data_IF_652356227840
#
_entry.id   IF_652356227840
#
_cell.length_a   1.000
_cell.length_b   1.000
_cell.length_c   1.000
_cell.angle_alpha   90.00
_cell.angle_beta   90.00
_cell.angle_gamma   90.00
#
_symmetry.space_group_name_H-M   'P 1'
#
loop_
_entity.id
_entity.type
_entity.pdbx_description
1 polymer ?
#
# COMPACT_ATOMS: atom_id res chain seq x y z
N UNK A 1 -0.97 -10.59 -18.63
CA UNK A 1 0.39 -9.93 -18.69
C UNK A 1 0.91 -10.14 -17.62
N UNK A 2 2.28 -9.69 -16.93
CA UNK A 2 2.75 -10.16 -15.39
C UNK A 2 1.93 -9.13 -14.80
N UNK A 3 1.17 -8.15 -14.80
CA UNK A 3 0.99 -7.11 -13.78
C UNK A 3 -0.42 -7.53 -13.77
N UNK A 4 -1.19 -8.38 -14.20
CA UNK A 4 -2.08 -9.63 -13.81
C UNK A 4 -1.95 -10.57 -12.53
N UNK A 5 -0.77 -10.84 -12.75
CA UNK A 5 -0.11 -11.26 -11.52
C UNK A 5 0.58 -10.68 -9.93
N UNK A 6 -0.25 -8.92 -10.08
CA UNK A 6 0.15 -8.10 -9.06
C UNK A 6 -1.60 -8.11 -8.35
N UNK A 7 -2.42 -8.95 -8.19
CA UNK A 7 -3.68 -8.44 -7.60
C UNK A 7 -3.53 -7.95 -6.26
N UNK A 8 -4.21 -6.68 -6.07
CA UNK A 8 -3.89 -5.50 -5.12
C UNK A 8 -5.25 -5.17 -4.59
N UNK A 9 -5.67 -5.20 -3.30
CA UNK A 9 -6.39 -4.59 -2.56
C UNK A 9 -6.02 -3.03 -2.47
N UNK A 10 -7.25 -2.15 -2.54
CA UNK A 10 -6.67 -0.32 -2.78
C UNK A 10 -7.51 0.45 -2.19
N UNK A 11 -7.10 1.28 -0.91
CA UNK A 11 -7.82 1.81 -0.13
C UNK A 11 -7.75 3.49 -0.47
N UNK A 12 -9.07 3.90 -0.55
CA UNK A 12 -9.60 5.16 -1.08
C UNK A 12 -9.62 6.14 0.30
N UNK A 13 -8.92 7.22 0.85
CA UNK A 13 -9.55 7.81 2.05
C UNK A 13 -9.68 9.38 0.66
N UNK A 14 -10.77 9.99 1.08
CA UNK A 14 -11.27 11.02 0.73
C UNK A 14 -10.79 12.29 1.37
N UNK A 15 -10.30 13.34 1.42
CA UNK A 15 -9.42 14.40 2.37
C UNK A 15 -10.09 16.13 1.41
N UNK A 16 -10.06 16.74 2.83
CA UNK A 16 -9.64 18.03 2.29
C UNK A 16 -8.37 18.70 1.64
N UNK A 17 -8.94 19.25 0.08
CA UNK A 17 -7.30 19.74 -0.50
C UNK A 17 -6.44 20.05 0.55
N UNK A 18 -6.68 20.75 1.63
CA UNK A 18 -5.70 21.40 2.24
C UNK A 18 -5.14 20.37 3.60
N UNK A 19 -6.14 19.48 3.63
CA UNK A 19 -5.04 18.35 4.69
C UNK A 19 -4.70 17.24 3.84
N UNK A 20 -5.16 17.11 2.58
CA UNK A 20 -4.28 15.85 1.28
C UNK A 20 -2.77 15.93 1.85
N UNK A 21 -1.73 16.87 2.11
CA UNK A 21 -0.44 16.29 1.82
C UNK A 21 -0.21 15.56 3.26
N UNK A 22 -0.49 16.21 4.46
CA UNK A 22 -0.71 15.47 5.85
C UNK A 22 -1.06 14.07 5.82
N UNK A 23 -2.41 13.72 5.15
CA UNK A 23 -2.80 12.60 4.96
C UNK A 23 -1.91 11.26 4.17
N UNK A 24 -1.00 12.42 3.02
CA UNK A 24 -0.35 11.59 1.56
C UNK A 24 0.94 11.02 2.67
N UNK A 25 1.61 11.88 3.23
CA UNK A 25 2.99 11.84 3.73
C UNK A 25 2.76 10.78 4.93
N UNK A 26 1.44 10.80 5.65
CA UNK A 26 1.50 9.77 6.60
C UNK A 26 1.09 8.10 6.24
N UNK A 27 0.17 7.80 4.82
CA UNK A 27 0.28 6.75 4.11
C UNK A 27 1.63 6.19 3.46
N UNK A 28 2.65 7.28 3.13
CA UNK A 28 3.83 6.96 2.79
C UNK A 28 4.56 6.44 3.83
N UNK A 29 4.71 7.32 5.10
CA UNK A 29 5.48 6.79 5.98
C UNK A 29 4.89 5.62 7.12
N UNK A 30 3.69 5.05 6.54
CA UNK A 30 3.29 3.55 7.30
C UNK A 30 3.45 2.94 5.96
N UNK A 31 3.64 3.14 4.96
CA UNK A 31 3.49 2.22 3.77
C UNK A 31 4.44 0.65 3.76
N UNK A 32 5.82 0.66 4.37
CA UNK A 32 6.54 -0.54 4.79
C UNK A 32 6.04 -1.12 5.55
N UNK A 33 5.18 -0.87 6.94
CA UNK A 33 4.17 -0.80 7.89
C UNK A 33 3.11 -2.20 7.36
N UNK A 34 2.53 -1.58 6.65
CA UNK A 34 1.11 -1.52 5.69
C UNK A 34 2.13 -3.26 5.46
N UNK A 35 2.74 -3.20 3.80
CA UNK A 35 3.54 -4.22 3.56
C UNK A 35 3.77 -5.71 4.10
N UNK A 36 4.78 -5.36 5.37
CA UNK A 36 4.97 -6.54 6.74
C UNK A 36 3.89 -7.02 7.15
N UNK A 37 2.82 -6.27 7.56
CA UNK A 37 1.67 -6.74 8.21
C UNK A 37 0.92 -7.99 7.35
N UNK A 38 0.85 -7.29 6.31
CA UNK A 38 -0.06 -7.50 5.25
C UNK A 38 0.72 -8.65 3.96
N UNK A 39 2.08 -9.01 3.72
CA UNK A 39 2.80 -9.69 3.09
C UNK A 39 1.75 -11.16 2.55
N UNK A 40 1.87 -11.05 1.51
CA UNK A 40 0.50 -12.44 0.58
C UNK A 40 1.31 -13.02 -0.76
N UNK A 41 2.30 -12.86 -0.75
CA UNK A 41 2.80 -12.97 -2.05
C UNK A 41 4.27 -13.72 -2.15
N UNK A 42 4.40 -14.50 -1.79
CA UNK A 42 6.03 -15.33 -1.28
C UNK A 42 6.63 -16.46 -2.64
N UNK A 43 6.01 -16.74 -3.84
CA UNK A 43 5.95 -17.79 -4.69
C UNK A 43 5.42 -17.24 -5.92
N UNK A 44 6.42 -17.05 -6.83
CA UNK A 44 6.18 -16.39 -8.14
C UNK A 44 7.21 -17.93 -8.97
N UNK A 45 6.50 -18.36 -10.23
CA UNK A 45 6.75 -19.18 -11.56
C UNK A 45 7.20 -20.44 -10.65
N UNK A 46 6.62 -20.94 -9.57
CA UNK A 46 7.06 -22.36 -8.79
C UNK A 46 8.37 -21.76 -7.85
N UNK A 47 9.09 -20.56 -7.58
CA UNK A 47 10.06 -20.34 -6.63
C UNK A 47 9.47 -19.58 -5.69
N UNK A 48 10.42 -19.69 -3.95
CA UNK A 48 9.93 -19.01 -2.82
C UNK A 48 11.09 -17.65 -3.41
N UNK A 49 10.38 -16.33 -3.08
CA UNK A 49 11.18 -15.14 -3.01
C UNK A 49 10.52 -14.27 -1.77
N UNK A 50 10.66 -13.26 -2.09
CA UNK A 50 10.47 -11.96 -1.06
C UNK A 50 9.10 -12.24 -0.62
N UNK A 51 8.35 -12.16 0.97
CA UNK A 51 7.51 -11.92 1.16
C UNK A 51 6.56 -11.40 1.14
N UNK A 52 6.50 -10.17 -0.07
CA UNK A 52 5.79 -9.67 -1.06
C UNK A 52 6.61 -9.52 -1.89
N UNK A 53 6.61 -10.50 -3.21
CA UNK A 53 7.18 -10.38 -4.36
C UNK A 53 6.69 -9.57 -5.36
N UNK A 54 5.16 -9.65 -4.91
CA UNK A 54 4.36 -8.47 -5.68
C UNK A 54 5.07 -6.89 -5.94
N UNK A 55 6.06 -6.41 -5.16
CA UNK A 55 6.50 -5.12 -5.30
C UNK A 55 7.50 -5.28 -5.98
N UNK A 56 8.87 -5.84 -5.93
CA UNK A 56 9.62 -5.70 -6.65
C UNK A 56 9.05 -6.60 -8.00
N UNK A 57 8.27 -7.51 -8.34
CA UNK A 57 7.77 -7.90 -9.68
C UNK A 57 7.03 -6.61 -10.42
N UNK A 58 6.33 -5.60 -9.75
CA UNK A 58 5.82 -4.71 -10.83
C UNK A 58 6.63 -3.63 -11.10
N UNK A 59 7.36 -3.68 -10.50
CA UNK A 59 8.94 -2.38 -10.40
C UNK A 59 9.46 -2.85 -11.97
N UNK A 60 9.85 -4.04 -11.81
CA UNK A 60 10.73 -4.60 -12.95
C UNK A 60 9.41 -4.61 -13.93
N UNK A 61 8.53 -5.44 -14.02
CA UNK A 61 7.67 -5.75 -15.12
C UNK A 61 7.18 -4.68 -16.11
N UNK A 62 7.25 -3.60 -15.33
CA UNK A 62 6.48 -2.26 -16.06
C UNK A 62 7.67 -1.11 -16.44
N UNK A 63 8.73 -1.80 -16.11
CA UNK A 63 9.65 -0.63 -16.39
C UNK A 63 10.46 -0.87 -17.73
N UNK A 64 9.95 -0.06 -18.67
CA UNK A 64 10.58 -0.32 -20.13
C UNK A 64 11.68 0.75 -20.56
N UNK A 65 11.98 1.27 -19.49
CA UNK A 65 13.45 2.01 -19.79
C UNK A 65 14.61 1.13 -19.93
N UNK A 66 15.26 1.52 -21.10
CA UNK A 66 16.62 1.04 -21.38
C UNK A 66 17.48 1.42 -20.24
N UNK A 67 18.38 0.27 -20.09
CA UNK A 67 19.42 0.41 -18.93
C UNK A 67 20.19 1.47 -18.82
N UNK A 68 20.88 2.59 -19.89
CA UNK A 68 21.61 3.42 -19.62
C UNK A 68 20.15 4.62 -18.90
N UNK A 69 19.22 4.26 -19.55
CA UNK A 69 18.11 5.63 -18.95
C UNK A 69 18.45 5.26 -17.49
N UNK A 70 18.03 3.68 -16.81
CA UNK A 70 18.33 3.81 -15.43
C UNK A 70 19.29 3.85 -14.85
N UNK A 71 20.48 3.82 -15.44
CA UNK A 71 21.74 4.13 -15.16
C UNK A 71 21.64 5.86 -14.88
N UNK A 72 20.98 6.64 -15.75
CA UNK A 72 21.10 7.99 -15.63
C UNK A 72 19.93 8.21 -14.43
N UNK A 73 19.64 7.89 -13.36
CA UNK A 73 18.57 8.38 -12.84
C UNK A 73 17.21 9.00 -13.01
N UNK A 74 16.79 8.69 -14.45
CA UNK A 74 15.55 8.90 -14.88
C UNK A 74 14.53 8.20 -13.49
N UNK A 75 13.57 8.87 -13.25
CA UNK A 75 12.34 8.18 -13.23
C UNK A 75 11.39 7.20 -13.27
N UNK A 76 11.09 5.65 -12.65
CA UNK A 76 10.32 4.43 -13.18
C UNK A 76 8.94 5.15 -13.19
N UNK A 77 8.01 4.87 -13.77
CA UNK A 77 6.15 5.29 -13.91
C UNK A 77 6.12 4.31 -12.77
N UNK A 78 6.14 3.16 -11.83
CA UNK A 78 6.15 2.66 -10.48
C UNK A 78 6.84 2.87 -9.84
N UNK A 79 6.59 4.04 -8.96
CA UNK A 79 7.58 4.54 -7.93
C UNK A 79 6.64 5.04 -6.36
N UNK A 80 7.77 4.64 -5.28
CA UNK A 80 7.29 5.36 -4.05
C UNK A 80 7.31 6.67 -4.08
N UNK A 81 8.17 7.38 -4.72
CA UNK A 81 8.07 9.35 -5.13
C UNK A 81 9.54 9.52 -4.38
N UNK A 82 9.69 10.88 -4.14
CA UNK A 82 10.89 11.87 -4.28
C UNK A 82 10.94 11.67 -3.26
N UNK A 83 9.33 12.26 -2.30
CA UNK A 83 10.11 13.35 -1.32
C UNK A 83 8.71 13.48 -0.60
N UNK A 84 8.55 14.00 0.73
CA UNK A 84 7.26 14.65 1.46
C UNK A 84 6.86 15.58 0.44
N UNK A 85 5.79 15.75 0.83
CA UNK A 85 4.77 16.93 -0.10
C UNK A 85 4.33 18.02 1.15
N UNK A 86 3.95 18.86 0.53
CA UNK A 86 3.32 20.13 1.03
C UNK A 86 2.40 20.87 0.49
N UNK A 87 1.91 20.42 -0.97
CA UNK A 87 0.57 20.25 -1.35
C UNK A 87 0.15 19.01 -2.53
N UNK A 88 -0.90 19.08 -3.27
CA UNK A 88 -1.66 17.87 -4.04
C UNK A 88 -0.95 18.23 -5.33
N UNK A 89 -0.48 19.46 -5.50
CA UNK A 89 -0.23 20.10 -6.82
C UNK A 89 1.15 19.57 -6.84
N UNK A 90 1.94 19.41 -5.70
CA UNK A 90 3.59 18.68 -5.73
C UNK A 90 3.61 17.35 -6.93
N UNK A 91 2.53 16.41 -6.14
CA UNK A 91 2.24 15.62 -6.96
C UNK A 91 2.19 15.50 -8.64
N UNK A 92 1.27 16.69 -8.68
CA UNK A 92 0.73 16.45 -10.35
C UNK A 92 2.11 17.16 -11.30
N UNK A 93 2.68 18.23 -10.65
CA UNK A 93 3.70 18.82 -10.98
C UNK A 93 4.59 17.96 -11.22
N UNK A 94 5.05 17.20 -10.86
CA UNK A 94 6.13 16.07 -10.75
C UNK A 94 5.64 15.01 -11.91
N UNK A 95 4.36 14.70 -12.07
CA UNK A 95 3.50 13.94 -13.28
C UNK A 95 4.08 14.75 -14.49
N UNK A 96 3.52 15.89 -14.87
CA UNK A 96 4.01 16.51 -15.80
C UNK A 96 5.83 16.97 -16.15
N UNK A 97 6.32 17.13 -15.34
CA UNK A 97 7.94 17.28 -15.43
C UNK A 97 8.85 15.90 -15.65
N UNK A 98 8.22 14.66 -15.12
CA UNK A 98 8.78 13.60 -14.97
C UNK A 98 8.34 12.36 -16.08
N UNK A 99 6.79 12.48 -16.62
CA UNK A 99 6.42 11.90 -16.83
C UNK A 99 5.80 12.24 -18.60
N UNK A 100 6.17 11.80 -19.81
CA UNK A 100 5.63 11.74 -21.25
C UNK A 100 4.06 11.39 -20.76
N UNK A 101 3.03 12.21 -21.14
CA UNK A 101 1.92 11.51 -21.90
C UNK A 101 1.68 9.93 -22.75
N UNK A 102 1.55 9.21 -22.40
CA UNK A 102 1.73 7.98 -22.85
C UNK A 102 0.42 8.24 -24.36
N UNK A 103 -0.59 8.24 -23.94
CA UNK A 103 -1.44 8.65 -24.34
C UNK A 103 -2.49 10.04 -24.63
N UNK A 104 -2.12 10.71 -25.85
CA UNK A 104 -2.91 11.75 -26.20
C UNK A 104 -3.99 12.15 -26.01
N UNK A 105 -4.75 12.26 -25.44
CA UNK A 105 -6.46 12.38 -24.76
C UNK A 105 -6.28 14.04 -25.39
N UNK A 106 -7.38 14.46 -26.34
CA UNK A 106 -7.41 15.47 -26.56
C UNK A 106 -9.11 15.60 -26.54
N UNK A 107 -9.30 16.18 -25.22
CA UNK A 107 -10.69 15.89 -24.46
C UNK A 107 -11.19 17.38 -25.27
N UNK A 108 -12.51 17.59 -25.61
CA UNK A 108 -13.16 18.90 -26.43
C UNK A 108 -13.02 19.74 -25.00
N UNK A 109 -13.22 19.06 -23.79
CA UNK A 109 -13.75 20.53 -22.81
C UNK A 109 -11.93 21.29 -22.13
N UNK A 110 -12.85 22.73 -22.58
CA UNK A 110 -11.52 23.56 -21.95
C UNK A 110 -11.71 23.51 -20.60
N UNK A 111 -10.49 23.34 -19.92
CA UNK A 111 -10.85 23.63 -18.35
C UNK A 111 -10.99 25.31 -17.73
N UNK A 112 -9.88 25.97 -18.48
CA UNK A 112 -10.51 26.97 -18.04
C UNK A 112 -11.71 27.80 -18.33
N UNK A 113 -11.91 27.11 -19.63
CA UNK A 113 -13.46 28.08 -19.90
C UNK A 113 -14.52 27.38 -18.81
N UNK A 114 -14.29 26.34 -18.98
CA UNK A 114 -15.55 25.37 -18.22
C UNK A 114 -15.51 26.04 -16.62
N UNK A 115 -14.32 26.57 -15.83
CA UNK A 115 -14.06 27.21 -14.64
C UNK A 115 -14.81 28.39 -14.79
N UNK A 116 -14.56 29.19 -15.73
CA UNK A 116 -15.01 30.49 -15.78
C UNK A 116 -16.37 30.95 -15.72
N UNK A 117 -16.88 29.76 -16.68
CA UNK A 117 -18.95 30.01 -16.39
C UNK A 117 -18.95 28.92 -15.38
N UNK A 118 -18.08 28.75 -14.42
CA UNK A 118 -18.89 28.22 -12.90
C UNK A 118 -18.98 27.03 -12.64
N UNK A 119 -18.75 26.02 -13.93
CA UNK A 119 -18.69 24.56 -14.01
C UNK A 119 -17.44 23.92 -13.40
N UNK A 120 -17.58 22.85 -13.13
CA UNK A 120 -16.29 22.24 -12.49
C UNK A 120 -15.81 21.08 -13.86
N UNK A 121 -14.65 21.54 -14.38
CA UNK A 121 -13.51 20.60 -15.42
C UNK A 121 -13.23 19.09 -14.61
N UNK A 122 -13.98 18.15 -15.78
CA UNK A 122 -12.99 16.81 -15.56
C UNK A 122 -11.96 16.40 -15.40
N UNK A 123 -11.05 17.18 -15.86
CA UNK A 123 -9.91 17.13 -15.79
C UNK A 123 -9.32 15.96 -16.80
N UNK A 124 -9.56 15.50 -17.89
CA UNK A 124 -9.75 14.01 -18.35
C UNK A 124 -8.48 13.91 -19.05
N UNK A 125 -7.72 14.84 -19.19
CA UNK A 125 -6.23 14.34 -19.62
C UNK A 125 -5.37 14.33 -18.85
N UNK A 126 -5.53 14.90 -17.43
CA UNK A 126 -4.86 15.01 -16.26
C UNK A 126 -4.71 13.43 -15.34
N UNK A 127 -6.29 13.38 -15.41
CA UNK A 127 -6.48 12.14 -15.34
C UNK A 127 -6.16 10.92 -15.77
N UNK A 128 -5.96 10.55 -16.93
CA UNK A 128 -5.76 10.00 -17.74
C UNK A 128 -4.24 9.82 -17.40
N UNK A 129 -3.38 10.87 -17.72
CA UNK A 129 -2.07 10.70 -17.14
C UNK A 129 -1.68 10.46 -16.21
N UNK A 130 -2.42 10.53 -14.87
CA UNK A 130 -2.14 10.16 -13.66
C UNK A 130 -2.46 8.77 -13.81
N UNK A 131 -3.47 7.80 -14.51
CA UNK A 131 -3.78 6.61 -14.81
C UNK A 131 -2.50 6.21 -15.06
N UNK A 132 -1.36 6.48 -15.75
CA UNK A 132 -0.52 5.63 -16.26
C UNK A 132 0.85 5.61 -15.84
N UNK A 133 0.72 6.61 -14.46
CA UNK A 133 1.86 6.47 -13.66
C UNK A 133 1.67 5.61 -11.93
N UNK A 134 1.86 5.01 -11.81
CA UNK A 134 1.85 3.59 -11.05
C UNK A 134 2.14 3.98 -10.02
N UNK A 135 2.17 4.96 -8.66
CA UNK A 135 2.63 5.26 -7.61
C UNK A 135 2.19 4.16 -6.67
N UNK A 136 2.97 3.77 -5.78
CA UNK A 136 2.23 3.07 -4.43
C UNK A 136 1.13 3.63 -3.58
N UNK A 137 1.33 4.95 -3.23
CA UNK A 137 0.00 5.59 -2.61
C UNK A 137 -0.22 6.88 -3.94
N UNK A 138 -1.41 6.75 -4.42
CA UNK A 138 -1.44 7.73 -5.44
C UNK A 138 -2.33 9.08 -5.25
N UNK A 139 -2.39 10.59 -6.01
CA UNK A 139 -3.23 11.42 -5.94
C UNK A 139 -4.58 10.88 -7.00
N UNK A 140 -5.59 11.22 -6.60
CA UNK A 140 -6.51 10.93 -7.22
C UNK A 140 -7.64 12.10 -7.26
N UNK A 141 -7.50 12.59 -8.59
CA UNK A 141 -8.55 13.99 -8.62
C UNK A 141 -9.95 13.18 -9.08
N UNK A 142 -10.99 13.41 -8.93
CA UNK A 142 -12.24 13.19 -9.49
C UNK A 142 -13.48 14.12 -9.23
N UNK A 143 -14.81 14.14 -10.41
CA UNK A 143 -15.91 14.94 -9.85
C UNK A 143 -16.72 13.73 -10.27
N UNK A 144 -17.96 13.80 -8.85
CA UNK A 144 -18.75 13.22 -8.45
C UNK A 144 -19.75 13.93 -8.01
N UNK A 145 -20.85 13.75 -8.49
CA UNK A 145 -22.20 14.40 -8.71
C UNK A 145 -21.65 16.11 -8.28
N UNK A 146 -21.54 15.95 -9.18
CA UNK A 146 -21.16 17.95 -9.37
C UNK A 146 -20.04 17.94 -8.65
N UNK A 147 -19.32 17.41 -7.98
CA UNK A 147 -18.07 18.16 -7.11
C UNK A 147 -16.80 17.47 -7.21
N UNK A 148 -16.31 18.35 -7.19
CA UNK A 148 -14.87 18.05 -7.45
C UNK A 148 -14.11 17.48 -5.66
N UNK A 149 -13.49 16.23 -5.64
CA UNK A 149 -12.95 15.40 -4.99
C UNK A 149 -11.36 14.94 -5.05
N UNK A 150 -10.28 15.01 -3.84
CA UNK A 150 -9.17 14.75 -3.79
C UNK A 150 -9.49 13.41 -2.77
N UNK A 151 -8.64 12.14 -3.29
CA UNK A 151 -8.54 10.91 -2.47
C UNK A 151 -6.74 10.63 -2.24
N UNK A 152 -6.15 10.32 -1.68
CA UNK A 152 -5.19 9.24 -1.02
C UNK A 152 -5.62 7.73 -1.45
N UNK A 153 -5.28 7.40 -2.45
CA UNK A 153 -5.44 5.87 -2.75
C UNK A 153 -4.03 5.14 -2.16
N UNK A 154 -4.39 4.21 -1.47
CA UNK A 154 -3.16 3.56 -0.91
C UNK A 154 -3.59 2.06 -1.94
N UNK A 155 -2.20 2.06 -2.08
CA UNK A 155 -1.97 0.65 -3.24
C UNK A 155 -0.92 -0.61 -2.68
N UNK A 156 -0.47 -0.45 -1.64
CA UNK A 156 0.36 -1.55 -1.37
C UNK A 156 0.12 -2.95 -0.70
N UNK A 157 -1.00 -2.61 -0.62
CA UNK A 157 -1.50 -3.80 -0.37
C UNK A 157 -1.82 -5.01 -0.89
N UNK A 158 -1.39 -6.04 -0.69
CA UNK A 158 -2.00 -7.54 -1.82
C UNK A 158 -3.17 -7.60 -1.46
N UNK A 159 -3.70 -8.47 -2.44
CA UNK A 159 -5.21 -9.32 -1.82
C UNK A 159 -4.82 -9.64 -1.05
N UNK A 160 -5.62 -9.42 -0.02
CA UNK A 160 -6.20 -10.09 1.58
C UNK A 160 -6.26 -11.77 1.79
N UNK A 161 -5.62 -12.33 2.37
CA UNK A 161 -5.98 -13.86 2.70
C UNK A 161 -7.27 -14.05 2.75
N UNK A 162 -8.05 -13.37 3.55
CA UNK A 162 -9.55 -13.42 3.67
C UNK A 162 -10.43 -12.03 3.79
N UNK A 163 -11.20 -11.83 3.72
CA UNK A 163 -12.51 -10.37 3.96
C UNK A 163 -12.06 -9.91 5.31
N UNK A 164 -11.86 -10.66 6.47
CA UNK A 164 -11.61 -10.17 7.43
C UNK A 164 -10.13 -9.70 7.73
N UNK A 165 -9.14 -10.02 7.03
CA UNK A 165 -7.92 -9.95 6.91
C UNK A 165 -8.17 -8.35 6.29
N UNK A 166 -8.58 -8.33 5.24
CA UNK A 166 -8.75 -7.34 4.27
C UNK A 166 -9.07 -5.86 5.30
N UNK A 167 -10.11 -6.27 5.85
CA UNK A 167 -11.08 -5.14 6.69
C UNK A 167 -10.23 -4.89 7.68
N UNK A 168 -9.44 -5.92 8.35
CA UNK A 168 -8.27 -5.32 9.47
C UNK A 168 -7.30 -4.60 9.33
N UNK A 169 -6.83 -4.62 8.15
CA UNK A 169 -5.80 -3.88 7.31
C UNK A 169 -6.37 -2.36 6.42
N UNK A 170 -7.93 -2.97 6.61
CA UNK A 170 -8.55 -1.24 5.75
C UNK A 170 -8.49 -0.05 7.99
N UNK A 171 -9.18 -0.97 8.66
CA UNK A 171 -9.01 -0.18 10.01
C UNK A 171 -7.51 -0.07 10.35
N UNK A 172 -6.60 -0.65 10.40
CA UNK A 172 -5.28 -0.28 10.33
C UNK A 172 -4.57 0.80 9.82
N UNK A 173 -5.42 1.21 8.27
CA UNK A 173 -4.75 2.05 7.82
C UNK A 173 -5.34 3.31 7.89
N UNK A 174 -6.71 3.43 7.75
CA UNK A 174 -8.03 4.59 8.28
C UNK A 174 -7.27 5.15 9.45
N UNK A 175 -7.05 4.39 10.65
CA UNK A 175 -7.68 4.30 12.18
C UNK A 175 -5.97 5.28 12.47
N UNK A 176 -4.86 4.77 11.46
CA UNK A 176 -3.25 5.36 11.67
C UNK A 176 -2.82 6.28 11.27
N UNK A 177 -3.38 6.26 9.80
CA UNK A 177 -3.38 8.00 8.93
C UNK A 177 -4.54 8.97 9.90
N UNK A 178 -5.44 9.21 9.93
CA UNK A 178 -5.93 9.81 11.46
C UNK A 178 -5.48 10.36 12.53
N UNK A 179 -4.78 9.04 13.14
CA UNK A 179 -4.15 9.46 14.00
C UNK A 179 -2.79 10.27 13.98
N UNK A 180 -2.09 9.92 12.64
CA UNK A 180 -0.95 10.62 12.34
C UNK A 180 -0.91 11.87 12.03
N UNK A 181 -1.95 12.58 11.42
CA UNK A 181 -1.97 13.99 11.23
C UNK A 181 -2.53 14.44 12.25
N UNK A 182 -2.85 13.93 13.26
CA UNK A 182 -3.05 14.50 14.90
C UNK A 182 -1.86 14.57 15.66
N UNK A 183 -0.42 14.34 15.15
CA UNK A 183 0.45 14.35 16.26
C UNK A 183 0.49 15.53 15.93
N UNK A 184 0.93 16.39 16.93
CA UNK A 184 1.91 17.38 17.12
C UNK A 184 3.18 17.96 16.46
N UNK A 185 4.06 17.33 16.04
CA UNK A 185 5.09 16.68 15.92
C UNK A 185 5.18 15.50 14.83
N UNK A 186 4.20 15.83 13.39
CA UNK A 186 4.39 14.32 12.53
C UNK A 186 5.39 14.00 12.22
N UNK A 187 5.78 12.95 12.02
CA UNK A 187 6.31 11.43 11.64
C UNK A 187 7.52 11.88 10.22
N UNK A 188 6.86 12.78 9.07
CA UNK A 188 7.30 13.22 8.44
C UNK A 188 8.59 14.26 8.88
N UNK A 189 8.33 15.10 9.67
CA UNK A 189 9.06 15.97 9.86
C UNK A 189 10.35 15.46 10.74
N UNK A 190 10.21 14.28 10.71
CA UNK A 190 11.33 13.15 12.03
C UNK A 190 11.81 12.35 10.98
N UNK A 191 11.08 11.85 10.06
CA UNK A 191 11.99 10.73 8.94
C UNK A 191 12.19 11.25 7.74
N UNK A 192 13.16 10.76 7.30
CA UNK A 192 13.53 11.03 5.88
C UNK A 192 12.70 10.76 4.93
N UNK A 193 12.21 10.88 3.77
CA UNK A 193 11.72 10.37 2.60
C UNK A 193 12.51 9.04 2.30
N UNK A 194 13.63 8.68 1.56
CA UNK A 194 14.52 7.73 1.71
C UNK A 194 13.89 6.79 2.83
N UNK A 195 13.99 7.07 3.84
CA UNK A 195 14.34 6.15 4.80
C UNK A 195 12.48 5.64 4.83
N UNK A 196 11.79 5.59 4.49
CA UNK A 196 10.23 5.33 4.19
C UNK A 196 10.22 4.61 3.10
N UNK A 197 10.81 4.86 2.14
CA UNK A 197 11.08 3.93 0.65
C UNK A 197 12.04 2.74 1.38
N UNK A 198 13.09 3.06 2.07
CA UNK A 198 13.82 1.72 2.42
C UNK A 198 13.08 1.22 3.53
N UNK A 199 12.36 1.75 4.50
CA UNK A 199 11.20 0.36 4.91
C UNK A 199 10.65 -0.18 4.14
N UNK A 200 9.81 0.45 2.83
CA UNK A 200 8.83 -0.14 2.29
C UNK A 200 9.67 -1.31 1.58
N UNK A 201 10.63 -1.20 0.99
CA UNK A 201 11.49 -2.32 0.38
C UNK A 201 11.90 -3.30 1.35
N UNK A 202 12.03 -3.24 2.80
CA UNK A 202 12.71 -3.93 3.86
C UNK A 202 11.45 -5.04 3.88
N UNK A 203 10.50 -4.15 4.52
CA UNK A 203 8.95 -4.83 4.50
C UNK A 203 8.91 -5.81 3.97
N UNK A 204 9.00 -5.66 2.03
CA UNK A 204 8.53 -6.77 1.10
C UNK A 204 9.79 -7.71 0.99
N UNK A 205 10.55 -7.32 1.36
CA UNK A 205 11.49 -8.84 1.73
C UNK A 205 11.37 -9.47 2.95
N UNK A 206 11.47 -9.11 3.66
CA UNK A 206 11.63 -9.69 5.40
C UNK A 206 9.89 -9.92 5.90
N UNK A 207 9.07 -9.20 5.24
CA UNK A 207 8.12 -9.33 5.35
C UNK A 207 7.48 -8.62 6.92
N UNK A 208 6.59 -9.47 8.19
CA UNK A 208 6.79 -9.48 9.37
C UNK A 208 8.00 -8.92 10.53
N UNK A 209 8.71 -9.72 9.90
CA UNK A 209 10.47 -9.66 10.88
C UNK A 209 11.15 -8.70 10.39
N UNK A 210 10.95 -7.90 9.66
CA UNK A 210 11.34 -6.78 9.06
C UNK A 210 11.59 -5.87 10.17
N UNK A 211 12.81 -5.35 9.96
CA UNK A 211 13.47 -4.49 10.40
C UNK A 211 13.34 -2.72 10.15
N UNK A 212 12.59 -1.98 10.48
CA UNK A 212 12.14 -1.25 10.16
C UNK A 212 12.88 -0.10 11.08
N UNK A 213 12.83 1.65 10.32
CA UNK A 213 13.60 2.57 11.47
C UNK A 213 11.72 3.00 11.44
N UNK A 214 11.91 4.02 12.88
CA UNK A 214 11.04 4.67 12.98
C UNK A 214 11.43 5.86 14.18
N UNK A 215 11.01 7.02 13.85
CA UNK A 215 11.33 8.01 14.65
C UNK A 215 11.40 8.03 16.40
N UNK A 216 11.77 8.17 16.70
CA UNK A 216 11.95 7.98 18.17
C UNK A 216 11.60 6.52 19.10
N UNK A 217 12.12 5.48 18.44
CA UNK A 217 12.15 3.96 18.65
C UNK A 217 13.39 3.49 18.16
N UNK A 218 13.99 4.18 16.41
CA UNK A 218 15.31 3.56 16.19
C UNK A 218 14.76 2.77 15.22
N UNK A 219 15.27 1.36 14.78
CA UNK A 219 15.11 0.39 14.34
C UNK A 219 14.61 -0.45 15.06
N UNK A 220 13.74 -1.24 14.76
CA UNK A 220 12.98 -2.04 15.70
C UNK A 220 11.90 -3.10 14.76
N UNK A 221 11.45 -4.11 14.85
CA UNK A 221 10.85 -5.33 14.24
C UNK A 221 9.53 -4.79 13.64
N UNK A 222 8.66 -4.96 13.10
CA UNK A 222 7.16 -4.49 12.90
C UNK A 222 6.51 -5.30 14.04
N UNK A 223 6.58 -6.13 14.45
CA UNK A 223 4.98 -6.71 15.62
C UNK A 223 5.45 -5.42 16.68
N UNK A 224 6.86 -5.31 16.88
CA UNK A 224 7.40 -4.61 18.28
C UNK A 224 6.69 -2.90 18.08
N UNK A 225 7.21 -2.46 17.08
CA UNK A 225 6.97 -1.20 16.73
C UNK A 225 5.27 -1.22 16.34
N UNK A 226 4.73 -1.99 16.01
CA UNK A 226 3.05 -2.04 15.96
C UNK A 226 2.25 -2.34 17.27
N UNK A 227 2.83 -3.05 17.82
CA UNK A 227 2.41 -3.51 19.10
C UNK A 227 2.41 -2.69 20.26
N UNK A 228 3.52 -1.67 20.56
CA UNK A 228 3.90 -0.61 21.30
C UNK A 228 3.54 0.56 20.76
N UNK A 229 3.47 1.13 20.03
CA UNK A 229 3.44 2.52 18.98
C UNK A 229 2.29 2.65 18.04
N UNK A 230 2.24 1.76 17.03
CA UNK A 230 1.45 1.97 16.18
C UNK A 230 -0.54 1.42 16.39
N UNK A 231 -0.52 0.59 16.78
CA UNK A 231 -1.77 -0.12 16.83
C UNK A 231 -2.62 0.56 18.25
N UNK A 232 -2.13 1.28 19.21
CA UNK A 232 -2.69 2.56 19.99
C UNK A 232 -3.14 2.94 18.75
N UNK A 233 -2.36 3.76 18.35
CA UNK A 233 -2.80 5.15 17.41
C UNK A 233 -3.66 4.92 16.49
N UNK A 234 -3.59 3.56 15.62
CA UNK A 234 -5.17 3.22 14.86
C UNK A 234 -6.13 2.86 15.63
N UNK A 235 -6.31 2.73 16.99
CA UNK A 235 -7.47 2.63 17.96
C UNK A 235 -7.55 3.88 18.24
N UNK A 236 -7.06 4.93 17.95
CA UNK A 236 -7.48 6.40 18.64
C UNK A 236 -7.51 6.69 17.22
N UNK A 237 -7.49 6.94 16.77
CA UNK A 237 -7.35 7.57 15.16
C UNK A 237 -8.85 6.75 14.17
N UNK A 238 -9.44 5.56 14.69
CA UNK A 238 -10.97 4.90 14.55
C UNK A 238 -11.19 5.70 15.45
N UNK A 239 -11.76 6.06 16.61
CA UNK A 239 -11.92 6.96 17.58
C UNK A 239 -12.90 8.20 16.97
N UNK A 240 -11.57 8.67 16.40
CA UNK A 240 -11.60 10.06 16.24
C UNK A 240 -12.64 9.85 15.05
N UNK A 241 -12.51 9.09 14.36
CA UNK A 241 -13.58 9.02 12.70
C UNK A 241 -15.45 8.21 13.23
N UNK A 242 -15.28 8.27 14.82
CA UNK A 242 -16.37 7.66 15.48
C UNK A 242 -16.63 6.40 15.26
N UNK A 243 -15.63 5.38 14.88
CA UNK A 243 -15.57 4.07 15.30
C UNK A 243 -15.99 3.32 16.69
N UNK A 244 -17.13 2.95 17.04
CA UNK A 244 -17.20 2.43 17.91
C UNK A 244 -16.40 1.22 18.33
N UNK A 245 -16.35 0.40 19.23
CA UNK A 245 -15.25 -0.08 19.90
C UNK A 245 -15.85 -1.46 19.22
N UNK A 246 -16.77 -1.75 19.56
CA UNK A 246 -17.43 -2.93 18.89
C UNK A 246 -17.27 -3.53 17.55
N UNK A 247 -16.65 -2.68 16.72
CA UNK A 247 -16.16 -2.46 15.36
C UNK A 247 -14.95 -2.87 15.33
N UNK A 248 -14.09 -1.45 16.08
CA UNK A 248 -12.68 -1.48 15.58
C UNK A 248 -11.95 -2.55 16.51
N UNK A 249 -12.35 -3.09 17.99
CA UNK A 249 -11.58 -3.81 18.83
C UNK A 249 -11.59 -5.54 17.60
N UNK A 250 -12.50 -5.75 16.92
CA UNK A 250 -12.38 -7.32 16.50
C UNK A 250 -11.49 -6.93 15.55
N UNK A 251 -11.37 -5.67 14.76
CA UNK A 251 -10.19 -5.56 13.54
C UNK A 251 -9.54 -5.57 13.84
N UNK A 252 -8.73 -4.67 14.64
CA UNK A 252 -7.34 -4.28 15.08
C UNK A 252 -6.84 -5.44 15.78
N UNK A 253 -7.87 -6.20 16.63
CA UNK A 253 -7.39 -7.41 17.64
C UNK A 253 -6.83 -8.51 16.64
N UNK A 254 -7.15 -8.46 15.22
CA UNK A 254 -6.39 -9.63 13.84
C UNK A 254 -5.04 -8.80 14.21
N UNK A 255 -4.98 -7.43 14.03
CA UNK A 255 -4.10 -6.99 13.70
C UNK A 255 -2.97 -7.34 14.85
N UNK A 256 -3.11 -7.36 15.91
CA UNK A 256 -2.32 -7.45 17.20
C UNK A 256 -2.53 -9.10 17.18
N UNK A 257 -2.71 -9.87 16.68
CA UNK A 257 -2.60 -11.27 17.37
C UNK A 257 -1.47 -12.16 15.90
N UNK A 258 -1.86 -11.20 14.89
CA UNK A 258 -0.66 -11.22 13.89
C UNK A 258 0.61 -11.10 14.20
N UNK A 259 0.93 -9.74 14.50
CA UNK A 259 2.19 -9.50 15.22
C UNK A 259 2.51 -10.38 16.91
N UNK A 260 1.22 -10.47 17.56
CA UNK A 260 1.86 -11.58 18.71
C UNK A 260 2.04 -12.74 18.30
N UNK A 261 1.72 -13.71 17.05
CA UNK A 261 1.84 -15.07 16.42
C UNK A 261 3.47 -14.75 15.24
N UNK A 262 3.66 -13.52 14.69
CA UNK A 262 4.51 -13.69 14.00
C UNK A 262 3.97 -14.12 12.37
N UNK A 263 3.00 -14.07 12.55
CA UNK A 263 2.05 -14.59 11.30
C UNK A 263 1.34 -14.05 10.32
N UNK A 264 1.78 -13.69 8.85
CA UNK A 264 1.01 -13.37 8.05
C UNK A 264 0.53 -14.16 6.90
N UNK A 265 -0.03 -14.17 5.71
CA UNK A 265 -0.03 -14.80 4.48
C UNK A 265 1.02 -15.19 3.68
N UNK A 266 2.53 -14.94 3.69
CA UNK A 266 3.50 -14.87 3.38
C UNK A 266 4.14 -16.00 4.33
N UNK A 267 3.54 -15.79 5.52
CA UNK A 267 4.80 -16.52 6.32
C UNK A 267 3.67 -17.99 6.60
N UNK A 268 2.46 -18.54 6.46
CA UNK A 268 1.21 -19.21 6.34
C UNK A 268 1.81 -20.34 4.73
N UNK A 269 1.63 -19.37 3.94
CA UNK A 269 2.03 -20.06 2.92
C UNK A 269 3.18 -20.49 2.93
N UNK A 270 4.57 -19.81 3.25
CA UNK A 270 5.90 -20.58 3.12
C UNK A 270 5.79 -21.91 4.17
N UNK A 271 5.36 -21.84 5.20
CA UNK A 271 5.51 -22.94 6.21
C UNK A 271 4.52 -24.15 6.01
N UNK A 272 3.10 -23.87 5.22
CA UNK A 272 2.34 -24.82 4.49
C UNK A 272 3.08 -25.45 3.50
N UNK A 273 3.65 -24.40 2.36
CA UNK A 273 4.43 -25.26 1.79
C UNK A 273 5.44 -25.94 1.59
N UNK A 274 5.96 -26.10 3.06
CA UNK A 274 7.63 -26.66 3.00
C UNK A 274 7.16 -28.04 4.21
N UNK A 275 6.03 -27.58 4.67
CA UNK A 275 5.42 -28.86 5.69
C UNK A 275 4.59 -29.81 4.57
N UNK A 276 4.17 -29.66 3.15
CA UNK A 276 4.08 -30.89 2.35
C UNK A 276 4.80 -31.39 1.89
N UNK A 277 5.84 -30.21 1.45
CA UNK A 277 7.55 -30.76 0.13
C UNK A 277 8.58 -31.70 1.12
N UNK A 278 7.92 -31.52 2.60
CA UNK A 278 9.13 -32.37 3.51
C UNK A 278 8.48 -33.62 3.77
N UNK A 279 6.88 -33.62 3.78
CA UNK A 279 6.09 -35.00 3.72
C UNK A 279 6.53 -35.86 2.33
N UNK A 280 5.45 -36.27 1.69
CA UNK A 280 5.32 -36.98 0.76
C UNK A 280 6.36 -36.99 -0.64
N UNK A 281 7.01 -36.66 -0.75
CA UNK A 281 7.57 -35.79 -1.66
C UNK A 281 7.12 -35.78 -2.84
N UNK A 282 5.76 -34.96 -2.95
CA UNK A 282 5.05 -34.88 -4.02
C UNK A 282 5.29 -34.12 -5.21
N UNK A 283 6.63 -33.64 -4.68
CA UNK A 283 6.83 -32.72 -6.06
C UNK A 283 6.48 -31.68 -5.61
N UNK A 284 7.68 -30.24 -5.84
CA UNK A 284 7.45 -28.96 -5.74
C UNK A 284 6.19 -28.49 -6.20
N UNK A 285 5.84 -29.26 -7.57
CA UNK A 285 4.78 -28.28 -8.08
C UNK A 285 3.16 -28.35 -7.16
N UNK A 286 2.86 -29.91 -7.10
CA UNK A 286 2.17 -30.03 -6.19
C UNK A 286 2.03 -30.33 -4.61
N UNK A 287 2.90 -29.58 -4.47
CA UNK A 287 3.14 -29.29 -2.97
C UNK A 287 2.32 -27.33 -2.89
N UNK A 288 2.92 -26.91 -3.86
CA UNK A 288 2.02 -25.25 -4.67
C UNK A 288 0.62 -25.65 -4.71
N UNK A 289 0.40 -26.44 -5.18
CA UNK A 289 -1.18 -27.14 -5.32
C UNK A 289 -2.38 -27.35 -4.37
N UNK A 290 -1.37 -27.86 -3.57
CA UNK A 290 -2.26 -28.62 -2.11
C UNK A 290 -2.07 -27.36 -1.26
N UNK A 291 -0.85 -26.34 -1.22
CA UNK A 291 -1.02 -25.20 -0.43
C UNK A 291 -1.88 -24.06 -0.58
N UNK A 292 -2.19 -23.92 -1.79
CA UNK A 292 -2.88 -23.27 -2.61
C UNK A 292 -5.02 -23.68 -2.27
N UNK A 293 -5.04 -24.89 -2.71
CA UNK A 293 -6.17 -25.68 -1.95
C UNK A 293 -6.41 -25.44 -0.35
N UNK A 294 -5.50 -25.45 -0.02
CA UNK A 294 -5.95 -24.77 1.63
C UNK A 294 -5.98 -23.61 2.31
N UNK A 295 -5.35 -22.99 1.36
CA UNK A 295 -5.65 -21.58 1.36
C UNK A 295 -6.79 -20.71 0.61
N UNK A 296 -7.02 -21.53 -0.21
CA UNK A 296 -8.80 -21.77 -0.83
C UNK A 296 -9.91 -21.66 0.15
N UNK A 297 -9.42 -22.98 1.18
CA UNK A 297 -10.62 -23.43 1.83
C UNK A 297 -10.49 -22.48 3.05
N UNK A 298 -9.51 -21.91 3.57
CA UNK A 298 -9.69 -21.03 4.93
C UNK A 298 -9.86 -19.56 4.39
N UNK A 299 -9.77 -19.41 3.24
CA UNK A 299 -10.71 -17.83 2.57
C UNK A 299 -11.89 -17.99 2.97
N UNK A 300 -12.25 -19.50 2.07
CA UNK A 300 -13.62 -20.09 2.62
C UNK A 300 -14.66 -19.60 3.61
N UNK A 301 -13.49 -20.03 4.91
CA UNK A 301 -14.16 -20.03 5.86
C UNK A 301 -14.06 -18.31 6.95
N UNK A 302 -13.05 -17.62 6.17
CA UNK A 302 -12.88 -16.26 6.30
C UNK A 302 -12.21 -16.43 7.78
N UNK A 303 -11.44 -17.04 7.89
CA UNK A 303 -11.09 -17.25 9.12
C UNK A 303 -9.62 -16.56 8.68
N UNK A 304 -9.32 -15.71 9.93
CA UNK A 304 -8.16 -14.48 9.69
C UNK A 304 -6.34 -15.25 9.86
N UNK A 305 -5.84 -15.04 8.89
CA UNK A 305 -4.34 -15.87 8.73
C UNK A 305 -3.59 -16.10 9.86
N UNK A 306 -3.71 -15.40 10.91
CA UNK A 306 -3.15 -16.08 12.30
C UNK A 306 -3.46 -17.33 13.11
N UNK A 307 -5.08 -17.39 12.82
CA UNK A 307 -5.51 -19.11 13.50
C UNK A 307 -5.43 -20.26 12.84
#
# INVERSE_FOLDING_TARGET
>A
TPEAACTSTQFHLQVAPEEFPDYWNAAQAIAGVQVALAANSPFLLGKELWHESRIPLFEQATDTRPQEIKAQGVRPRVWFGERWINSVFDLFEENLRYFPALLPLCDEQDPAETLDRGDIPELGELTLHNGTIYRWNRPVYAVAHDKPHVRVENRVLPAGPTVADTLANGAFYYGLTRALVEEERPVWSRMSFSVAEDNLHTAARHGIEAHLYWPGVGEVTVPELVLRRLLPLAHRGLELSGMDSAWREPLLGIIEQRCVTGRNGAVWQKEMFHHIDAGARPGRHEALRRMTQQYMDYMHLNAPVHT
#
